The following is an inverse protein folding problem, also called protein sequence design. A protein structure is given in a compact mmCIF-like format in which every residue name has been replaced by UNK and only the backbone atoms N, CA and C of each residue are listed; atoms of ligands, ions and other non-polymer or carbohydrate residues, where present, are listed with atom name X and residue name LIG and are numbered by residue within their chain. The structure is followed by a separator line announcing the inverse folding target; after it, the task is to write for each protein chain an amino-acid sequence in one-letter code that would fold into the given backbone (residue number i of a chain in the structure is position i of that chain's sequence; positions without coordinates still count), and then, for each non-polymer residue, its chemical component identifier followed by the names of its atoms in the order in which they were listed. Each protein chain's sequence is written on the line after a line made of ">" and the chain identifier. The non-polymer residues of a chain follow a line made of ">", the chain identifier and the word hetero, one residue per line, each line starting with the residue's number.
data_IF_905955367226
#
_entry.id   IF_905955367226
#
_cell.length_a   1.000
_cell.length_b   1.000
_cell.length_c   1.000
_cell.angle_alpha   90.00
_cell.angle_beta   90.00
_cell.angle_gamma   90.00
#
_symmetry.space_group_name_H-M   'P 1'
#
loop_
_entity.id
_entity.type
_entity.pdbx_description
1 polymer ?
#
# COMPACT_ATOMS: atom_id res chain seq x y z
N UNK A 1 16.38 -1.90 7.50
CA UNK A 1 14.75 -1.66 7.79
C UNK A 1 14.08 -1.05 6.77
N UNK A 2 12.94 -1.58 6.61
CA UNK A 2 11.79 -1.35 5.67
C UNK A 2 11.42 -0.16 5.78
N UNK A 3 11.47 0.51 4.71
CA UNK A 3 10.62 2.28 4.56
C UNK A 3 9.49 2.07 3.32
N UNK A 4 8.82 2.89 3.56
CA UNK A 4 8.08 3.37 2.57
C UNK A 4 8.45 4.33 1.75
N UNK A 5 7.95 3.98 -0.01
CA UNK A 5 8.67 4.53 -0.80
C UNK A 5 7.63 5.54 -1.99
N UNK A 6 6.20 4.61 -2.26
CA UNK A 6 5.05 5.58 -2.29
C UNK A 6 4.39 5.04 -1.48
N UNK A 7 3.14 5.63 -1.78
CA UNK A 7 1.59 5.43 -1.41
C UNK A 7 0.71 5.92 -2.16
N UNK A 8 -0.43 5.52 -2.90
CA UNK A 8 -1.47 5.68 -3.83
C UNK A 8 -2.71 5.46 -2.88
N UNK A 9 -3.99 6.42 -2.69
CA UNK A 9 -4.82 6.24 -1.80
C UNK A 9 -6.28 6.89 -2.67
N UNK A 10 -6.91 5.81 -3.02
CA UNK A 10 -8.22 6.44 -3.79
C UNK A 10 -9.63 6.32 -2.82
N UNK A 11 -10.02 6.84 -3.34
CA UNK A 11 -11.55 6.80 -2.12
C UNK A 11 -11.86 6.44 -1.13
N UNK A 12 -11.09 6.98 -0.10
CA UNK A 12 -10.93 6.87 1.34
C UNK A 12 -11.00 8.16 1.90
N UNK A 13 -12.46 7.97 2.69
CA UNK A 13 -12.68 9.32 4.00
C UNK A 13 -12.72 10.64 3.05
N UNK A 14 -11.82 11.47 3.15
CA UNK A 14 -11.50 12.74 2.98
C UNK A 14 -10.85 12.93 1.69
N UNK A 15 -10.47 11.84 0.91
CA UNK A 15 -9.31 11.46 0.21
C UNK A 15 -10.00 10.87 -1.38
N UNK A 16 -10.38 11.69 -1.68
CA UNK A 16 -10.86 11.36 -3.29
C UNK A 16 -9.29 10.44 -4.05
N UNK A 17 -8.34 11.23 -4.23
CA UNK A 17 -7.37 10.04 -4.87
C UNK A 17 -5.95 11.29 -3.68
N UNK A 18 -5.08 11.08 -3.75
CA UNK A 18 -3.67 11.01 -3.78
C UNK A 18 -2.60 10.14 -3.74
N UNK A 19 -1.73 10.74 -4.40
CA UNK A 19 0.02 9.72 -4.19
C UNK A 19 0.66 11.13 -3.72
N UNK A 20 1.89 9.98 -3.16
CA UNK A 20 3.16 10.60 -2.05
C UNK A 20 3.92 9.27 -1.88
N UNK A 21 5.28 10.20 -2.61
CA UNK A 21 6.51 9.30 -2.40
C UNK A 21 7.00 10.37 -1.20
N UNK A 22 7.18 9.48 -0.25
CA UNK A 22 7.74 10.33 1.14
C UNK A 22 9.19 10.48 0.74
N UNK A 23 10.05 11.50 1.06
CA UNK A 23 11.34 11.98 1.08
C UNK A 23 12.08 10.61 2.06
N UNK A 24 13.36 10.34 1.80
CA UNK A 24 14.40 9.79 2.75
C UNK A 24 14.97 10.39 4.29
N UNK A 25 14.43 10.33 4.88
CA UNK A 25 14.51 10.94 6.71
C UNK A 25 13.18 11.52 7.03
N UNK A 26 13.24 11.97 7.67
CA UNK A 26 12.14 12.72 8.29
C UNK A 26 10.93 13.58 7.87
N UNK A 27 9.77 13.14 7.11
CA UNK A 27 8.50 13.82 6.56
C UNK A 27 7.41 14.23 7.22
N UNK A 28 7.21 15.78 7.32
CA UNK A 28 5.85 15.88 7.95
C UNK A 28 4.82 16.63 7.30
N UNK A 29 3.95 15.68 7.98
CA UNK A 29 2.10 16.13 7.07
C UNK A 29 1.91 17.33 7.77
N UNK A 30 2.05 18.48 7.15
CA UNK A 30 1.92 19.65 7.23
C UNK A 30 0.55 20.37 7.32
N UNK A 31 -1.40 21.23 7.53
CA UNK A 31 -2.32 21.36 7.13
C UNK A 31 -3.23 21.79 8.11
N UNK A 32 -4.11 22.56 8.12
CA UNK A 32 -4.92 22.80 9.05
C UNK A 32 -5.65 21.47 9.34
N UNK A 33 -6.35 21.52 10.86
CA UNK A 33 -7.24 20.47 11.33
C UNK A 33 -8.43 20.16 10.19
N UNK A 34 -8.46 18.58 10.55
CA UNK A 34 -8.98 18.24 9.50
C UNK A 34 -8.55 18.08 8.19
N UNK A 35 -7.55 18.55 7.32
CA UNK A 35 -7.03 18.50 6.20
C UNK A 35 -6.66 17.08 5.72
N UNK A 36 -6.85 15.79 6.47
CA UNK A 36 -6.56 14.51 5.98
C UNK A 36 -5.37 13.82 6.25
N UNK A 37 -4.54 15.14 6.89
CA UNK A 37 -2.90 14.46 7.45
C UNK A 37 -3.12 12.78 8.17
N UNK A 38 -3.69 12.53 9.22
CA UNK A 38 -4.37 11.27 9.98
C UNK A 38 -4.76 10.68 8.93
N UNK A 39 -5.50 10.94 7.88
CA UNK A 39 -6.14 9.78 7.28
C UNK A 39 -5.28 9.08 6.52
N UNK A 40 -4.21 10.33 5.81
CA UNK A 40 -2.91 9.65 5.18
C UNK A 40 -2.43 8.33 5.93
N UNK A 41 -1.91 8.61 7.30
CA UNK A 41 -1.43 7.70 8.07
C UNK A 41 -2.25 6.24 8.57
N UNK A 42 -3.24 6.58 8.57
CA UNK A 42 -4.29 5.68 8.92
C UNK A 42 -4.08 5.03 7.63
N UNK A 43 -4.21 5.24 6.27
CA UNK A 43 -4.96 4.51 5.24
C UNK A 43 -3.19 3.43 5.14
N UNK A 44 -1.94 4.07 5.05
CA UNK A 44 -1.02 3.15 5.81
C UNK A 44 -0.81 2.35 6.33
N UNK A 45 -1.21 2.75 7.72
CA UNK A 45 -1.16 1.41 8.70
C UNK A 45 -2.64 0.61 8.33
N UNK A 46 -3.38 1.09 7.96
CA UNK A 46 -4.54 0.13 7.52
C UNK A 46 -4.32 -0.84 6.24
N UNK A 47 -3.42 -0.36 5.45
CA UNK A 47 -2.85 -1.09 4.56
C UNK A 47 -1.87 -2.57 4.88
N UNK A 48 -0.64 -1.85 5.70
CA UNK A 48 0.54 -2.59 6.12
C UNK A 48 0.06 -3.22 7.28
N UNK A 49 -0.27 -3.33 8.19
CA UNK A 49 -1.18 -4.03 9.46
C UNK A 49 -2.80 -4.37 8.69
N UNK A 50 -2.70 -5.60 8.86
CA UNK A 50 -3.33 -6.86 8.85
C UNK A 50 -4.01 -7.25 9.90
N UNK A 51 -4.81 -6.22 10.86
CA UNK A 51 -5.25 -6.24 12.11
C UNK A 51 -6.59 -7.25 11.85
N UNK A 52 -7.17 -8.60 12.24
CA UNK A 52 -7.64 -9.66 11.77
C UNK A 52 -9.72 -9.05 11.55
N UNK A 53 -9.51 -7.51 12.31
CA UNK A 53 -11.10 -6.93 12.16
C UNK A 53 -10.79 -5.47 12.16
N UNK A 54 -10.17 -5.14 10.91
CA UNK A 54 -10.14 -3.70 10.49
C UNK A 54 -11.37 -3.02 9.85
N UNK A 55 -12.07 -2.77 10.82
CA UNK A 55 -13.17 -2.30 11.02
C UNK A 55 -13.79 -1.33 9.72
N UNK A 56 -14.22 -1.59 8.39
CA UNK A 56 -14.44 -0.56 7.65
C UNK A 56 -15.73 -0.54 7.19
N UNK A 57 -16.25 0.84 6.83
CA UNK A 57 -17.68 1.31 6.94
C UNK A 57 -17.61 2.18 5.44
N UNK A 58 -19.08 2.12 5.48
CA UNK A 58 -19.72 2.77 4.42
C UNK A 58 -19.43 3.98 4.90
N UNK A 59 -18.88 4.93 5.84
CA UNK A 59 -18.18 6.14 6.05
C UNK A 59 -16.92 6.17 6.08
N UNK A 60 -16.21 5.17 5.69
CA UNK A 60 -14.74 5.63 5.18
C UNK A 60 -14.70 5.33 3.48
N UNK A 61 -15.83 5.38 2.68
CA UNK A 61 -15.80 5.66 1.57
C UNK A 61 -15.70 7.04 0.97
N UNK A 62 -15.16 7.46 0.28
CA UNK A 62 -15.05 8.87 -0.07
C UNK A 62 -16.38 9.63 -0.57
N UNK A 63 -16.96 10.49 0.16
CA UNK A 63 -18.64 10.84 -0.02
C UNK A 63 -19.66 9.92 -0.68
N UNK A 64 -19.22 8.54 0.65
CA UNK A 64 -19.77 7.47 0.73
C UNK A 64 -20.50 7.11 -0.51
N UNK A 65 -19.34 7.18 -1.30
CA UNK A 65 -19.85 6.69 -2.66
C UNK A 65 -19.29 5.03 -3.03
N UNK A 66 -19.55 4.08 -2.60
CA UNK A 66 -19.45 2.73 -2.85
C UNK A 66 -19.40 2.33 -4.27
N UNK A 67 -20.31 3.18 -5.04
CA UNK A 67 -19.85 2.70 -6.42
C UNK A 67 -18.07 2.16 -7.05
N UNK A 68 -17.45 3.27 -6.42
CA UNK A 68 -15.57 2.48 -6.45
C UNK A 68 -15.56 1.93 -5.11
N UNK A 69 -14.30 0.68 -5.38
CA UNK A 69 -13.45 0.89 -4.13
C UNK A 69 -12.88 1.52 -3.83
N UNK A 70 -12.89 1.35 -2.48
CA UNK A 70 -11.54 2.02 -1.85
C UNK A 70 -9.83 1.63 -2.14
N UNK A 71 -9.50 2.18 -2.97
CA UNK A 71 -8.09 1.12 -3.28
C UNK A 71 -6.85 2.05 -2.27
N UNK A 72 -5.82 1.35 -1.75
CA UNK A 72 -4.70 1.86 -1.07
C UNK A 72 -3.49 0.87 -1.48
N UNK A 73 -2.72 1.33 -2.01
CA UNK A 73 -1.38 0.81 -2.39
C UNK A 73 -0.01 1.56 -1.58
N UNK A 74 0.30 0.70 -0.78
CA UNK A 74 1.98 1.24 -0.30
C UNK A 74 3.18 -0.07 -0.91
N UNK A 75 4.04 0.89 -1.73
CA UNK A 75 5.34 0.34 -1.92
C UNK A 75 6.65 0.59 -0.79
N UNK A 76 6.37 -0.48 -0.29
CA UNK A 76 7.98 -0.84 0.71
C UNK A 76 9.03 -0.79 -0.28
N UNK A 77 10.53 -0.19 0.34
CA UNK A 77 11.36 -0.78 -0.21
C UNK A 77 12.68 -1.08 0.80
N UNK A 78 13.96 -0.81 1.05
CA UNK A 78 14.70 -1.18 1.92
C UNK A 78 14.74 -3.00 2.40
N UNK A 79 13.67 -3.67 1.53
CA UNK A 79 13.54 -5.24 2.11
C UNK A 79 14.80 -5.44 2.46
N UNK A 80 15.07 -6.30 4.01
CA UNK A 80 15.88 -6.87 4.07
C UNK A 80 15.81 -8.46 3.37
N UNK A 81 17.18 -8.89 2.73
CA UNK A 81 17.73 -10.22 2.06
C UNK A 81 16.80 -11.58 1.77
N UNK A 82 16.13 -11.72 3.39
CA UNK A 82 15.34 -12.66 3.71
C UNK A 82 13.96 -12.64 3.00
N UNK A 83 13.54 -11.31 2.50
CA UNK A 83 12.52 -10.87 1.77
C UNK A 83 12.89 -11.03 0.18
N UNK A 84 13.89 -10.48 -0.08
CA UNK A 84 14.19 -10.70 -1.78
C UNK A 84 14.60 -11.88 -1.71
N UNK A 85 14.80 -13.26 -1.29
CA UNK A 85 15.19 -14.29 -1.63
C UNK A 85 14.26 -15.61 -1.34
N UNK A 86 12.79 -14.83 -1.03
CA UNK A 86 11.43 -16.08 -0.70
C UNK A 86 10.90 -16.21 -2.38
N UNK A 87 11.61 -17.51 -2.90
CA UNK A 87 10.75 -17.50 -3.97
C UNK A 87 8.98 -17.26 -3.65
N UNK A 88 8.79 -17.02 -2.70
CA UNK A 88 7.07 -16.69 -2.82
C UNK A 88 6.99 -14.85 -3.41
N UNK A 89 8.26 -14.16 -3.31
CA UNK A 89 8.06 -12.85 -3.34
C UNK A 89 8.70 -12.28 -4.73
N UNK A 90 9.88 -13.72 -5.35
CA UNK A 90 10.26 -13.20 -6.87
C UNK A 90 9.39 -12.62 -8.12
N UNK A 91 8.17 -13.12 -7.79
CA UNK A 91 6.85 -12.88 -9.04
C UNK A 91 6.26 -11.27 -8.61
N UNK A 92 6.54 -11.04 -7.27
CA UNK A 92 5.72 -9.71 -6.94
C UNK A 92 6.82 -8.38 -6.83
N UNK A 93 8.29 -8.43 -6.58
CA UNK A 93 9.40 -7.53 -6.91
C UNK A 93 8.68 -7.41 -8.09
N UNK A 94 9.01 -5.38 -7.46
CA UNK A 94 9.10 -4.27 -8.68
C UNK A 94 10.44 -3.41 -8.17
N UNK A 95 10.35 -2.77 -9.71
CA UNK A 95 11.83 -1.12 -9.60
C UNK A 95 11.38 -0.39 -8.75
N UNK A 96 12.09 0.49 -8.19
CA UNK A 96 11.94 1.20 -7.93
C UNK A 96 13.12 2.31 -8.18
N UNK A 97 13.00 3.46 -9.08
CA UNK A 97 14.01 4.22 -9.73
C UNK A 97 14.12 5.88 -8.52
N UNK A 98 15.73 6.02 -8.41
CA UNK A 98 15.97 7.36 -8.04
C UNK A 98 15.00 8.75 -8.69
N UNK A 99 14.19 8.59 -9.54
CA UNK A 99 13.68 9.49 -9.58
C UNK A 99 12.29 9.42 -9.07
N UNK A 100 12.03 8.47 -8.28
CA UNK A 100 10.86 7.70 -7.32
C UNK A 100 9.29 7.29 -8.58
N UNK A 101 9.61 6.74 -9.65
CA UNK A 101 9.07 6.13 -10.41
C UNK A 101 8.64 4.44 -10.12
N UNK A 102 7.89 3.97 -10.43
CA UNK A 102 7.72 2.36 -10.26
C UNK A 102 7.14 1.59 -11.19
N UNK A 103 8.25 0.90 -11.39
CA UNK A 103 8.30 -0.33 -12.60
C UNK A 103 8.18 -1.49 -12.12
N UNK A 104 7.14 -2.26 -12.75
CA UNK A 104 6.90 -3.49 -13.42
C UNK A 104 7.60 -4.67 -13.07
N UNK A 105 8.45 -4.32 -13.50
CA UNK A 105 9.67 -5.48 -13.43
C UNK A 105 10.93 -5.10 -12.66
N UNK A 106 11.57 -5.85 -11.35
CA UNK A 106 13.10 -5.46 -11.02
C UNK A 106 13.85 -5.21 -12.07
N UNK A 107 14.97 -4.20 -11.84
CA UNK A 107 15.69 -4.04 -13.39
C UNK A 107 17.50 -3.58 -13.03
N UNK A 108 18.23 -3.78 -13.41
CA UNK A 108 19.34 -3.00 -13.26
C UNK A 108 19.40 -1.23 -12.72
N UNK A 109 19.88 -0.88 -11.80
CA UNK A 109 20.02 0.11 -10.90
C UNK A 109 18.74 0.60 -10.11
N UNK A 110 17.66 -0.16 -10.32
CA UNK A 110 16.43 -0.02 -9.12
C UNK A 110 16.42 -0.72 -8.10
N UNK A 111 16.01 -0.23 -7.10
CA UNK A 111 15.57 -0.71 -6.09
C UNK A 111 14.68 -1.59 -5.51
N UNK A 112 14.53 -2.83 -5.53
CA UNK A 112 13.66 -4.27 -5.34
C UNK A 112 12.73 -3.72 -4.22
N UNK A 113 11.58 -3.89 -4.63
CA UNK A 113 10.32 -2.73 -3.56
C UNK A 113 8.62 -3.77 -4.11
N UNK A 114 8.71 -4.14 -2.86
CA UNK A 114 7.00 -4.84 -2.85
C UNK A 114 6.17 -3.59 -2.71
N UNK A 115 4.74 -3.88 -3.72
CA UNK A 115 3.68 -2.62 -3.48
C UNK A 115 2.30 -3.82 -2.60
N UNK A 116 1.70 -3.47 -1.53
CA UNK A 116 0.85 -4.03 -0.75
C UNK A 116 -0.42 -3.38 -1.58
N UNK A 117 -1.46 -3.74 -1.70
CA UNK A 117 -3.10 -3.23 -1.73
C UNK A 117 -3.63 -3.74 -0.88
N UNK A 118 -4.37 -3.15 -0.46
CA UNK A 118 -5.80 -3.15 0.25
C UNK A 118 -6.85 -2.30 -0.90
N UNK A 119 -7.81 -3.41 -0.83
CA UNK A 119 -8.99 -2.95 -1.47
C UNK A 119 -10.60 -3.80 -0.81
N UNK A 120 -11.18 -2.41 -0.39
CA UNK A 120 -12.38 -2.67 0.35
C UNK A 120 -13.43 -2.35 -0.89
N UNK A 121 -14.31 -3.18 -1.24
CA UNK A 121 -15.60 -2.91 -2.15
C UNK A 121 -16.81 -2.78 -1.69
N UNK A 122 -17.69 -2.66 -2.15
CA UNK A 122 -19.06 -2.23 -1.31
C UNK A 122 -19.55 -3.63 -0.38
N UNK A 123 -18.75 -4.44 -0.39
CA UNK A 123 -19.24 -5.79 0.79
C UNK A 123 -18.42 -5.14 2.00
N UNK A 124 -18.04 -4.06 1.88
CA UNK A 124 -16.62 -3.99 3.23
C UNK A 124 -16.08 -4.77 3.62
N UNK A 125 -15.57 -5.71 2.80
CA UNK A 125 -14.93 -6.94 2.97
C UNK A 125 -13.09 -6.53 2.41
N UNK A 126 -12.16 -5.87 3.30
CA UNK A 126 -10.77 -6.05 3.19
C UNK A 126 -10.06 -7.03 2.40
N UNK A 127 -9.55 -6.60 1.64
CA UNK A 127 -8.86 -8.00 0.69
C UNK A 127 -7.40 -7.33 0.55
N UNK A 128 -6.23 -7.78 1.06
CA UNK A 128 -4.99 -7.08 0.90
C UNK A 128 -4.71 -8.96 -0.03
N UNK A 129 -3.52 -8.00 -1.02
CA UNK A 129 -2.82 -8.28 -2.45
C UNK A 129 -1.24 -8.10 -2.46
N UNK A 130 -0.32 -8.86 -2.99
CA UNK A 130 0.57 -8.59 -3.48
C UNK A 130 0.69 -7.90 -4.79
N UNK A 131 1.50 -6.82 -5.48
CA UNK A 131 0.98 -6.20 -6.85
C UNK A 131 2.52 -6.35 -7.47
N UNK A 132 2.86 -7.38 -8.22
CA UNK A 132 3.40 -7.66 -9.55
C UNK A 132 2.95 -7.44 -10.93
N UNK A 133 3.90 -8.12 -11.87
CA UNK A 133 3.21 -7.88 -12.81
C UNK A 133 1.96 -8.47 -13.27
N UNK A 134 1.94 -8.39 -14.36
CA UNK A 134 0.64 -8.22 -14.66
C UNK A 134 0.08 -9.64 -15.22
N UNK A 135 0.92 -10.99 -14.72
CA UNK A 135 0.89 -11.91 -14.73
C UNK A 135 0.53 -12.85 -13.68
N UNK A 136 0.70 -11.88 -12.54
CA UNK A 136 1.15 -12.75 -11.26
C UNK A 136 0.78 -11.53 -10.12
N UNK A 137 -0.98 -11.03 -10.09
CA UNK A 137 -1.48 -10.47 -9.27
C UNK A 137 -2.20 -11.60 -8.60
N UNK A 138 -1.73 -12.46 -7.83
CA UNK A 138 -2.41 -13.14 -6.90
C UNK A 138 -3.14 -12.74 -5.93
N UNK A 139 -4.13 -13.30 -5.44
CA UNK A 139 -4.71 -12.96 -4.23
C UNK A 139 -3.79 -13.38 -2.83
N UNK A 140 -2.54 -13.39 -2.60
CA UNK A 140 -1.91 -13.57 -1.43
C UNK A 140 -3.08 -12.70 -0.77
N UNK A 141 -3.50 -13.80 0.22
CA UNK A 141 -4.16 -13.45 1.56
C UNK A 141 -2.66 -13.70 2.47
N UNK A 142 -2.31 -12.56 2.87
CA UNK A 142 -1.22 -12.34 3.85
C UNK A 142 -1.52 -12.60 5.15
N UNK A 143 -2.84 -13.06 5.79
CA UNK A 143 -3.44 -13.84 6.50
C UNK A 143 -2.76 -14.77 7.38
N UNK A 144 -1.56 -15.51 6.80
CA UNK A 144 -0.88 -16.75 7.27
C UNK A 144 0.33 -15.98 7.74
N UNK A 145 0.85 -15.94 8.71
CA UNK A 145 1.77 -15.91 9.76
C UNK A 145 2.57 -14.43 9.78
N UNK A 146 2.23 -13.60 10.63
CA UNK A 146 2.84 -12.49 11.48
C UNK A 146 2.51 -13.47 12.89
N UNK A 147 3.64 -14.54 13.08
CA UNK A 147 3.72 -14.73 14.54
C UNK A 147 4.40 -13.92 15.38
N UNK A 148 2.96 -13.57 16.63
CA UNK A 148 3.78 -13.47 18.05
C UNK A 148 2.74 -14.17 19.03
#
# INVERSE_FOLDING_TARGET
>A
MAAVRHTHIRNFRGISELAWSPARGLNCLIGPGDSGKSTILDAIDLCLMPRRFAAVSEADFHKLDLTKPILIDVTVGALDDDLLDLDAYVGYLRGWSAEGKLEDEPGRGLEPVLTIRLEVGDDLVPRWRLMGSALRSAAAVLIREWGF
#
